data_IF_441894731862
#
_entry.id   IF_441894731862
#
_cell.length_a   1.000
_cell.length_b   1.000
_cell.length_c   1.000
_cell.angle_alpha   90.00
_cell.angle_beta   90.00
_cell.angle_gamma   90.00
#
_symmetry.space_group_name_H-M   'P 1'
#
loop_
_entity.id
_entity.type
_entity.pdbx_description
1 polymer ?
#
# COMPACT_ATOMS: atom_id res chain seq x y z
N UNK A 1 1.54 -0.33 -47.31
CA UNK A 1 2.39 -1.67 -46.93
C UNK A 1 1.71 -2.00 -45.66
N UNK A 2 2.05 -3.66 -45.80
CA UNK A 2 0.79 -3.84 -45.23
C UNK A 2 1.64 -4.25 -43.46
N UNK A 3 1.10 -3.62 -42.41
CA UNK A 3 1.41 -4.13 -40.98
C UNK A 3 1.32 -5.61 -40.81
N UNK A 4 2.70 -5.44 -40.56
CA UNK A 4 3.00 -6.75 -39.60
C UNK A 4 2.63 -6.58 -38.04
N UNK A 5 1.47 -7.79 -37.75
CA UNK A 5 1.47 -7.51 -36.15
C UNK A 5 2.55 -8.42 -35.37
N UNK A 6 3.31 -7.44 -34.90
CA UNK A 6 4.37 -8.41 -33.99
C UNK A 6 3.58 -8.89 -33.40
N UNK A 7 3.60 -10.14 -32.86
CA UNK A 7 2.42 -11.51 -31.98
C UNK A 7 4.02 -11.33 -31.25
N UNK A 8 3.88 -10.58 -30.14
CA UNK A 8 4.98 -11.13 -29.35
C UNK A 8 4.61 -12.36 -28.50
N UNK A 9 5.63 -13.22 -28.50
CA UNK A 9 5.80 -14.35 -28.44
C UNK A 9 6.40 -14.63 -26.80
N UNK A 10 5.19 -13.91 -26.08
CA UNK A 10 5.46 -14.03 -24.52
C UNK A 10 5.37 -15.71 -24.20
N UNK A 11 7.03 -15.89 -23.92
CA UNK A 11 7.55 -17.20 -23.00
C UNK A 11 6.82 -16.57 -21.96
N UNK A 12 5.89 -17.39 -21.22
CA UNK A 12 5.19 -16.78 -20.02
C UNK A 12 5.99 -15.96 -18.77
N UNK A 13 6.09 -15.18 -18.81
CA UNK A 13 7.27 -14.47 -17.57
C UNK A 13 6.41 -14.93 -16.49
N UNK A 14 6.46 -16.44 -15.82
CA UNK A 14 5.60 -16.79 -14.82
C UNK A 14 5.66 -18.36 -14.77
N UNK A 15 7.04 -18.98 -14.80
CA UNK A 15 6.68 -20.18 -14.22
C UNK A 15 6.86 -20.93 -13.21
N UNK A 16 6.38 -19.93 -12.32
CA UNK A 16 5.84 -20.04 -11.04
C UNK A 16 4.61 -20.44 -10.87
N UNK A 17 4.20 -21.60 -10.91
CA UNK A 17 2.35 -22.82 -10.42
C UNK A 17 2.11 -21.95 -9.39
N UNK A 18 1.41 -22.64 -8.81
CA UNK A 18 0.35 -22.18 -7.54
C UNK A 18 1.58 -22.16 -6.35
N UNK A 19 1.28 -21.09 -5.63
CA UNK A 19 2.33 -21.29 -4.25
C UNK A 19 1.80 -22.31 -3.49
N UNK A 20 3.18 -23.48 -3.20
CA UNK A 20 2.81 -24.15 -2.30
C UNK A 20 2.33 -23.95 -0.82
N UNK A 21 1.90 -25.04 -0.26
CA UNK A 21 1.26 -24.74 1.58
C UNK A 21 1.98 -23.48 1.98
N UNK A 22 3.52 -24.53 1.73
CA UNK A 22 4.63 -23.77 2.66
C UNK A 22 4.82 -22.20 2.46
N UNK A 23 4.70 -21.90 1.21
CA UNK A 23 5.04 -20.68 0.97
C UNK A 23 3.67 -19.38 0.86
N UNK A 24 2.38 -20.41 1.14
CA UNK A 24 1.05 -20.04 1.39
C UNK A 24 1.48 -19.06 2.93
N UNK A 25 1.80 -20.24 3.92
CA UNK A 25 1.97 -20.33 5.26
C UNK A 25 3.24 -19.34 5.93
N UNK A 26 4.27 -18.93 4.85
CA UNK A 26 4.98 -18.07 5.18
C UNK A 26 4.82 -16.89 4.86
N UNK A 27 3.78 -16.83 4.08
CA UNK A 27 3.60 -15.27 3.41
C UNK A 27 2.18 -14.74 4.67
N UNK A 28 1.47 -15.89 5.23
CA UNK A 28 0.40 -15.70 6.42
C UNK A 28 1.20 -15.22 7.72
N UNK A 29 2.39 -15.64 8.16
CA UNK A 29 2.88 -15.67 9.32
C UNK A 29 3.64 -14.22 9.03
N UNK A 30 4.09 -13.59 7.95
CA UNK A 30 4.98 -12.60 7.97
C UNK A 30 3.96 -11.46 7.42
N UNK A 31 2.48 -11.49 6.97
CA UNK A 31 1.96 -10.33 7.17
C UNK A 31 1.27 -10.93 8.44
N UNK A 32 1.20 -11.42 9.29
CA UNK A 32 0.40 -11.19 10.46
C UNK A 32 1.62 -10.89 11.57
N UNK A 33 2.23 -10.83 11.66
CA UNK A 33 3.80 -10.10 12.28
C UNK A 33 3.65 -8.60 11.85
N UNK A 34 4.06 -8.59 10.77
CA UNK A 34 3.77 -7.25 10.27
C UNK A 34 2.37 -6.35 10.57
N UNK A 35 1.61 -7.12 11.09
CA UNK A 35 -0.39 -6.71 11.31
C UNK A 35 0.13 -6.11 12.54
N UNK A 36 0.41 -7.18 13.83
CA UNK A 36 0.96 -7.08 15.05
C UNK A 36 1.70 -5.89 15.92
N UNK A 37 2.64 -5.90 14.86
CA UNK A 37 4.20 -5.31 15.22
C UNK A 37 3.62 -3.46 14.96
N UNK A 38 2.18 -3.23 13.98
CA UNK A 38 2.33 -2.31 13.60
C UNK A 38 0.65 -1.84 14.45
N UNK A 39 -0.23 -2.72 14.94
CA UNK A 39 -0.95 -2.63 15.86
C UNK A 39 -1.13 -1.70 16.78
N UNK A 40 0.31 -2.07 17.59
CA UNK A 40 0.98 -1.65 18.51
C UNK A 40 1.89 -0.58 18.39
N UNK A 41 2.03 0.47 17.43
CA UNK A 41 2.19 1.48 16.50
C UNK A 41 0.85 2.54 16.18
N UNK A 42 -0.46 1.80 16.53
CA UNK A 42 -1.72 2.85 16.03
C UNK A 42 -2.05 3.83 16.66
N UNK A 43 -1.04 4.40 17.90
CA UNK A 43 -1.47 5.56 18.63
C UNK A 43 -0.64 6.69 18.09
N UNK A 44 0.04 6.88 17.35
CA UNK A 44 0.74 8.30 17.05
C UNK A 44 -0.31 8.06 15.55
N UNK A 45 -1.42 8.79 15.91
CA UNK A 45 -2.36 9.57 14.53
C UNK A 45 -1.79 10.75 15.11
N UNK A 46 -0.98 11.47 13.93
CA UNK A 46 -0.93 13.04 13.91
C UNK A 46 -1.71 13.18 13.76
N UNK A 47 -3.15 13.78 14.14
CA UNK A 47 -4.39 14.33 13.82
C UNK A 47 -3.69 15.94 14.02
N UNK A 48 -2.98 16.20 13.07
CA UNK A 48 -2.79 17.50 12.48
C UNK A 48 -4.06 18.41 13.02
N UNK A 49 -4.00 18.80 14.58
CA UNK A 49 -5.43 19.70 14.79
C UNK A 49 -5.74 20.50 13.82
N UNK A 50 -6.46 20.63 12.67
CA UNK A 50 -6.85 21.69 11.74
C UNK A 50 -7.55 22.88 12.13
N UNK A 51 -7.74 22.74 13.56
CA UNK A 51 -8.65 23.66 14.20
C UNK A 51 -8.10 25.10 14.58
N UNK A 52 -6.33 24.81 14.78
CA UNK A 52 -6.15 26.30 15.19
C UNK A 52 -5.91 27.55 14.11
N UNK A 53 -6.65 27.19 13.06
CA UNK A 53 -5.82 28.07 11.76
C UNK A 53 -7.24 28.99 11.80
N UNK A 54 -8.61 28.74 12.49
CA UNK A 54 -9.76 29.68 12.48
C UNK A 54 -9.44 31.19 13.73
N UNK A 55 -9.14 30.88 14.27
CA UNK A 55 -8.94 31.80 15.61
C UNK A 55 -8.24 33.15 15.67
N UNK A 56 -7.32 33.06 14.39
CA UNK A 56 -6.29 34.58 13.97
C UNK A 56 -7.05 34.96 12.84
N UNK A 57 -8.06 35.08 11.79
CA UNK A 57 -8.24 35.57 10.97
C UNK A 57 -9.72 36.77 11.20
N UNK A 58 -9.99 36.26 12.66
CA UNK A 58 -11.27 37.05 13.08
C UNK A 58 -10.29 38.43 13.55
N UNK A 59 -9.07 38.14 14.62
CA UNK A 59 -8.42 39.00 15.27
C UNK A 59 -7.87 40.10 14.25
N UNK A 60 -7.87 39.68 13.03
CA UNK A 60 -7.18 40.96 11.76
C UNK A 60 -8.00 41.88 11.40
N UNK A 61 -9.56 41.49 11.81
CA UNK A 61 -10.57 42.67 11.22
C UNK A 61 -11.53 43.38 12.19
N UNK A 62 -10.60 43.89 12.70
CA UNK A 62 -10.73 45.10 13.87
C UNK A 62 -10.09 46.41 13.61
#
# INVERSE_FOLDING_TARGET
MKRRKAELDVDFIGGLGALTREDESAISDFIKARKLKQAGKATQSTTIRRNARKVVKEKVKL
#
